data_IF_887657244821
#
_entry.id   IF_887657244821
#
_cell.length_a   1.000
_cell.length_b   1.000
_cell.length_c   1.000
_cell.angle_alpha   90.00
_cell.angle_beta   90.00
_cell.angle_gamma   90.00
#
_symmetry.space_group_name_H-M   'P 1'
#
loop_
_entity.id
_entity.type
_entity.pdbx_description
1 polymer ?
#
# COMPACT_ATOMS: atom_id res chain seq x y z
N UNK A 1 -42.43 -18.19 -23.35
CA UNK A 1 -41.10 -17.66 -22.52
C UNK A 1 -40.42 -16.95 -23.36
N UNK A 2 -40.37 -15.44 -22.89
CA UNK A 2 -39.82 -14.05 -24.36
C UNK A 2 -37.99 -14.03 -23.91
N UNK A 3 -37.21 -14.49 -25.11
CA UNK A 3 -35.72 -14.22 -25.43
C UNK A 3 -35.34 -13.20 -24.72
N UNK A 4 -34.76 -13.06 -23.91
CA UNK A 4 -33.86 -12.13 -23.12
C UNK A 4 -32.16 -11.61 -23.83
N UNK A 5 -31.72 -10.54 -24.77
CA UNK A 5 -30.77 -10.51 -25.16
C UNK A 5 -29.50 -9.30 -23.98
N UNK A 6 -28.47 -9.88 -24.26
CA UNK A 6 -27.49 -9.41 -22.83
C UNK A 6 -27.34 -7.86 -23.20
N UNK A 7 -27.54 -7.38 -24.53
CA UNK A 7 -27.31 -5.89 -24.40
C UNK A 7 -26.04 -5.40 -23.93
N UNK A 8 -26.04 -4.05 -23.47
CA UNK A 8 -24.83 -3.28 -23.22
C UNK A 8 -24.06 -3.85 -22.25
N UNK A 9 -24.66 -4.40 -21.12
CA UNK A 9 -24.24 -4.81 -19.51
C UNK A 9 -23.07 -5.27 -19.67
N UNK A 10 -22.59 -6.04 -20.76
CA UNK A 10 -20.99 -6.65 -20.95
C UNK A 10 -20.19 -5.49 -21.33
N UNK A 11 -20.51 -4.72 -22.02
CA UNK A 11 -19.72 -3.42 -22.21
C UNK A 11 -19.31 -2.76 -21.29
N UNK A 12 -20.45 -2.52 -20.46
CA UNK A 12 -20.57 -1.42 -19.23
C UNK A 12 -19.49 -2.21 -18.30
N UNK A 13 -19.23 -2.89 -18.28
CA UNK A 13 -18.85 -3.84 -17.24
C UNK A 13 -17.18 -3.70 -17.43
N UNK A 14 -16.83 -4.11 -18.49
CA UNK A 14 -15.83 -4.14 -19.07
C UNK A 14 -15.27 -2.33 -19.28
N UNK A 15 -16.11 -1.22 -19.69
CA UNK A 15 -15.53 0.12 -19.62
C UNK A 15 -15.70 0.28 -17.85
N UNK A 16 -16.02 -0.04 -17.12
CA UNK A 16 -15.66 0.15 -15.78
C UNK A 16 -14.71 -0.49 -15.20
N UNK A 17 -13.95 -1.75 -15.98
CA UNK A 17 -12.55 -2.40 -15.70
C UNK A 17 -11.71 -1.58 -16.20
N UNK A 18 -11.69 -0.82 -17.53
CA UNK A 18 -11.12 -0.46 -18.20
C UNK A 18 -10.49 0.50 -17.59
N UNK A 19 -11.04 1.40 -16.72
CA UNK A 19 -10.88 2.94 -16.15
C UNK A 19 -9.80 2.81 -15.02
N UNK A 20 -10.25 1.51 -14.13
CA UNK A 20 -9.12 1.24 -13.13
C UNK A 20 -8.39 1.01 -13.46
N UNK A 21 -7.28 0.74 -15.45
CA UNK A 21 -6.59 0.10 -15.70
C UNK A 21 -5.98 0.96 -16.50
N UNK A 22 -6.31 2.40 -16.69
CA UNK A 22 -5.86 3.33 -17.59
C UNK A 22 -4.43 3.58 -17.53
N UNK A 23 -4.14 3.76 -17.00
CA UNK A 23 -2.56 3.78 -16.75
C UNK A 23 -1.30 2.54 -17.06
N UNK A 24 -2.09 1.03 -17.31
CA UNK A 24 -1.23 0.05 -16.88
C UNK A 24 -0.41 0.44 -18.61
N UNK A 25 1.14 -0.42 -18.25
CA UNK A 25 1.56 -0.32 -19.52
C UNK A 25 1.26 -1.37 -20.36
N UNK A 26 0.81 -1.22 -21.90
CA UNK A 26 0.67 -2.05 -22.86
C UNK A 26 -0.27 -2.80 -22.93
N UNK A 27 -0.44 -3.91 -22.70
CA UNK A 27 -1.67 -5.03 -23.34
C UNK A 27 -2.48 -4.90 -21.92
N UNK A 28 -1.86 -4.79 -20.32
CA UNK A 28 -2.70 -4.45 -19.29
C UNK A 28 -3.97 -3.52 -19.26
N UNK A 29 -3.81 -2.05 -20.39
CA UNK A 29 -5.08 -1.49 -20.06
C UNK A 29 -5.88 -1.66 -21.46
N UNK A 30 -5.47 -2.36 -22.37
CA UNK A 30 -6.06 -2.63 -24.08
C UNK A 30 -6.48 -4.26 -23.86
N UNK A 31 -6.08 -5.41 -23.35
CA UNK A 31 -7.13 -6.92 -23.20
C UNK A 31 -7.82 -7.07 -22.29
N UNK A 32 -8.75 -7.25 -22.54
CA UNK A 32 -9.94 -7.63 -21.44
C UNK A 32 -10.04 -8.34 -20.35
N UNK A 33 -9.13 -9.50 -21.16
CA UNK A 33 -8.72 -10.72 -20.05
C UNK A 33 -7.73 -9.95 -19.18
N UNK A 34 -6.97 -9.66 -19.79
CA UNK A 34 -5.61 -9.43 -19.24
C UNK A 34 -6.18 -7.88 -17.76
N UNK A 35 -6.67 -7.18 -18.48
CA UNK A 35 -7.25 -6.02 -17.49
C UNK A 35 -8.04 -6.43 -16.49
N UNK A 36 -8.68 -8.00 -16.27
CA UNK A 36 -9.07 -8.39 -15.31
C UNK A 36 -8.28 -9.39 -14.41
N UNK A 37 -7.18 -9.65 -14.79
CA UNK A 37 -6.17 -10.26 -14.17
C UNK A 37 -5.50 -9.35 -13.53
N UNK A 38 -5.12 -8.25 -13.96
CA UNK A 38 -4.03 -7.21 -13.40
C UNK A 38 -4.70 -6.04 -12.41
N UNK A 39 -6.34 -6.18 -12.01
CA UNK A 39 -7.07 -5.64 -11.25
C UNK A 39 -7.29 -5.91 -10.43
N UNK A 40 -7.23 -7.54 -10.38
CA UNK A 40 -7.30 -8.31 -9.53
C UNK A 40 -6.06 -7.79 -8.63
N UNK A 41 -4.49 -8.49 -9.03
CA UNK A 41 -3.58 -8.26 -8.84
C UNK A 41 -2.83 -6.87 -8.43
N UNK A 42 -3.56 -5.80 -8.69
CA UNK A 42 -3.54 -4.44 -7.83
C UNK A 42 -4.45 -4.61 -6.72
N UNK A 43 -5.51 -4.78 -6.67
CA UNK A 43 -6.40 -4.49 -5.25
C UNK A 43 -5.45 -5.67 -4.45
N UNK A 44 -4.95 -6.85 -4.58
CA UNK A 44 -4.53 -7.22 -3.54
C UNK A 44 -3.26 -6.86 -3.22
N UNK A 45 -2.33 -6.26 -4.12
CA UNK A 45 -1.15 -5.81 -3.26
C UNK A 45 -1.59 -4.10 -3.04
N UNK A 46 -2.45 -3.69 -3.03
CA UNK A 46 -2.68 -2.38 -2.32
C UNK A 46 -3.16 -2.39 -1.06
N UNK A 47 -3.67 -3.47 -0.62
CA UNK A 47 -4.71 -4.54 0.55
C UNK A 47 -2.84 -4.52 1.25
N UNK A 48 -2.19 -5.55 1.01
CA UNK A 48 -0.77 -6.01 1.62
C UNK A 48 0.05 -4.41 2.01
N UNK A 49 -0.08 -3.73 1.16
CA UNK A 49 0.61 -2.92 1.00
C UNK A 49 0.75 -1.57 1.90
N UNK A 50 -0.63 -1.31 2.54
CA UNK A 50 -1.67 -0.62 3.26
C UNK A 50 -0.88 -0.80 4.82
N UNK A 51 -0.99 -2.38 4.59
CA UNK A 51 -0.83 -3.20 6.26
C UNK A 51 1.32 -3.13 6.09
N UNK A 52 1.76 -3.11 5.40
CA UNK A 52 3.20 -2.79 5.14
C UNK A 52 3.96 -1.37 5.23
N UNK A 53 3.04 -0.24 4.79
CA UNK A 53 3.36 1.07 4.94
C UNK A 53 3.07 1.52 6.51
N UNK A 54 2.57 1.29 7.15
CA UNK A 54 2.70 1.28 8.46
C UNK A 54 3.54 0.94 9.25
N UNK A 55 4.47 -0.42 8.68
CA UNK A 55 5.85 -0.98 9.57
C UNK A 55 7.02 -0.06 8.84
N UNK A 56 6.77 0.61 7.85
CA UNK A 56 7.86 1.12 6.81
C UNK A 56 7.83 2.54 7.51
N UNK A 57 6.80 3.23 7.64
CA UNK A 57 6.88 4.52 8.33
C UNK A 57 7.78 4.08 9.64
N UNK A 58 6.97 3.49 10.84
CA UNK A 58 7.51 3.36 11.78
C UNK A 58 9.50 3.16 11.61
N UNK A 59 9.67 2.27 10.77
CA UNK A 59 11.54 1.59 10.59
C UNK A 59 12.06 3.07 10.44
N UNK A 60 11.21 4.02 9.35
CA UNK A 60 11.80 5.29 9.00
C UNK A 60 12.07 6.09 10.23
N UNK A 61 10.76 6.23 11.15
CA UNK A 61 10.82 7.19 12.09
C UNK A 61 12.23 6.30 13.26
N UNK A 62 12.04 5.12 13.79
CA UNK A 62 13.07 4.57 14.34
C UNK A 62 14.80 4.96 13.73
N UNK A 63 15.12 4.93 12.35
CA UNK A 63 16.04 5.27 11.48
C UNK A 63 16.21 6.58 11.89
N UNK A 64 15.61 7.55 11.38
CA UNK A 64 15.64 9.05 11.73
C UNK A 64 15.84 9.48 13.46
N UNK A 65 15.08 9.28 14.36
CA UNK A 65 15.50 9.01 15.84
C UNK A 65 16.84 8.33 16.54
N UNK A 66 17.37 7.59 15.72
CA UNK A 66 18.26 7.08 15.82
C UNK A 66 19.52 7.70 15.63
N UNK A 67 19.72 8.36 14.42
CA UNK A 67 20.53 9.13 13.60
C UNK A 67 20.57 10.35 14.73
N UNK A 68 19.70 10.96 15.24
CA UNK A 68 19.64 12.27 15.72
C UNK A 68 19.93 12.20 17.28
N UNK A 69 19.96 10.87 17.88
CA UNK A 69 20.57 10.19 18.99
C UNK A 69 22.00 10.12 19.25
N UNK A 70 22.27 9.65 17.73
CA UNK A 70 23.74 9.14 17.92
C UNK A 70 24.62 10.36 17.84
N UNK A 71 24.36 11.63 17.25
CA UNK A 71 25.08 13.10 17.72
C UNK A 71 25.37 13.40 19.09
N UNK A 72 24.42 13.09 20.01
CA UNK A 72 24.24 13.51 21.20
C UNK A 72 25.24 12.73 21.98
N UNK A 73 26.06 11.67 21.65
CA UNK A 73 26.75 10.66 22.43
C UNK A 73 26.81 9.34 22.03
N UNK A 74 28.34 9.16 22.16
CA UNK A 74 28.50 7.92 21.06
C UNK A 74 27.98 6.80 21.53
N UNK A 75 27.87 6.69 23.14
CA UNK A 75 27.53 5.26 23.89
C UNK A 75 25.36 5.41 23.91
N UNK A 76 24.67 6.43 23.50
CA UNK A 76 23.91 6.86 23.70
C UNK A 76 23.10 6.05 22.17
N UNK A 77 22.05 5.30 22.32
CA UNK A 77 21.40 4.36 20.96
C UNK A 77 19.26 4.51 21.43
N UNK A 78 18.77 4.03 20.44
CA UNK A 78 17.89 4.34 20.01
C UNK A 78 17.22 3.77 21.56
N UNK A 79 17.75 2.08 21.38
CA UNK A 79 17.25 1.13 22.55
C UNK A 79 16.99 2.35 23.89
N UNK A 80 17.96 2.08 24.19
CA UNK A 80 18.37 3.08 25.68
C UNK A 80 17.62 3.98 26.01
N UNK A 81 17.46 4.95 25.08
CA UNK A 81 16.61 6.53 24.71
C UNK A 81 15.11 5.90 25.17
N UNK A 82 14.79 4.99 24.08
CA UNK A 82 13.00 4.77 24.23
C UNK A 82 12.78 3.91 25.79
N UNK A 83 13.84 3.29 25.84
CA UNK A 83 13.86 2.59 27.72
C UNK A 83 13.93 3.54 29.00
N UNK A 84 14.16 4.86 28.48
CA UNK A 84 14.68 5.79 29.64
C UNK A 84 13.44 6.72 29.34
N UNK A 85 12.75 7.30 27.96
CA UNK A 85 11.67 7.45 28.37
C UNK A 85 10.11 6.90 29.03
N UNK A 86 10.55 5.86 28.83
CA UNK A 86 9.70 4.40 29.36
C UNK A 86 9.60 4.59 30.91
N UNK A 87 10.62 4.49 31.24
CA UNK A 87 10.65 5.15 32.94
C UNK A 87 10.36 6.69 33.20
N UNK A 88 10.77 7.36 32.64
CA UNK A 88 10.46 8.71 32.83
C UNK A 88 8.71 8.84 32.41
N UNK A 89 7.93 8.00 32.34
CA UNK A 89 6.41 8.41 31.78
C UNK A 89 5.72 9.38 30.84
N UNK A 90 6.95 9.78 29.72
CA UNK A 90 6.57 10.48 28.96
C UNK A 90 5.92 9.98 27.81
N UNK A 91 5.84 8.36 28.03
CA UNK A 91 5.33 7.73 26.66
C UNK A 91 4.33 7.26 26.95
N UNK A 92 3.08 7.66 28.00
CA UNK A 92 1.78 7.59 28.00
C UNK A 92 1.33 6.94 27.04
#
# INVERSE_FOLDING_TARGET
>A
MTRVRRGYIARRRRTKMRLVTSTFRGAHSRLTRTIAQQKIRALISSHRDRNRQKRDFRRLWITRINAVIRERGIYYNYSKFINDLYKSQLAS
#
